data_IF_697868927211
#
_entry.id   IF_697868927211
#
_cell.length_a   1.000
_cell.length_b   1.000
_cell.length_c   1.000
_cell.angle_alpha   90.00
_cell.angle_beta   90.00
_cell.angle_gamma   90.00
#
_symmetry.space_group_name_H-M   'P 1'
#
loop_
_entity.id
_entity.type
_entity.pdbx_description
1 polymer ?
#
# COMPACT_ATOMS: atom_id res chain seq x y z
N UNK A 1 7.96 19.62 8.25
CA UNK A 1 6.66 19.37 8.39
C UNK A 1 6.47 17.88 8.18
N UNK A 2 6.40 16.97 9.04
CA UNK A 2 6.28 15.85 8.86
C UNK A 2 4.94 15.07 9.15
N UNK A 3 3.68 15.86 9.44
CA UNK A 3 2.50 15.49 9.53
C UNK A 3 1.76 15.33 7.76
N UNK A 4 2.31 14.16 7.08
CA UNK A 4 1.35 13.90 5.55
C UNK A 4 0.37 13.28 5.83
N UNK A 5 -0.83 13.32 4.84
CA UNK A 5 -2.01 12.85 4.98
C UNK A 5 -1.75 11.79 4.03
N UNK A 6 -2.48 10.72 4.48
CA UNK A 6 -2.03 8.88 3.83
C UNK A 6 -3.59 8.82 3.40
N UNK A 7 -3.63 7.87 2.47
CA UNK A 7 -4.79 7.18 2.56
C UNK A 7 -4.45 6.10 2.94
N UNK A 8 -4.88 5.27 3.76
CA UNK A 8 -4.50 3.64 4.78
C UNK A 8 -6.18 2.85 3.50
N UNK A 9 -6.12 1.80 3.15
CA UNK A 9 -6.60 0.52 2.61
C UNK A 9 -6.69 -0.29 4.18
N UNK A 10 -7.76 -0.91 4.68
CA UNK A 10 -7.63 -2.13 5.21
C UNK A 10 -8.44 -2.97 4.20
N UNK A 11 -7.60 -4.37 3.77
CA UNK A 11 -8.23 -5.57 3.54
C UNK A 11 -8.51 -5.76 4.23
N UNK A 12 -10.18 -6.48 4.32
CA UNK A 12 -10.77 -7.35 5.58
C UNK A 12 -11.12 -8.57 5.09
N UNK A 13 -10.68 -10.08 5.07
CA UNK A 13 -10.91 -11.19 4.74
C UNK A 13 -12.51 -11.38 5.89
N UNK A 14 -13.26 -12.32 5.27
CA UNK A 14 -13.91 -12.76 6.18
C UNK A 14 -13.20 -14.70 6.57
N UNK A 15 -12.89 -14.67 7.66
CA UNK A 15 -11.78 -15.93 8.54
C UNK A 15 -13.23 -17.11 9.43
N UNK A 16 -14.54 -16.68 9.00
CA UNK A 16 -15.47 -17.71 10.05
C UNK A 16 -15.75 -19.03 9.52
N UNK A 17 -15.35 -19.56 10.34
CA UNK A 17 -15.21 -21.65 10.18
C UNK A 17 -16.99 -21.46 9.75
N UNK A 18 -18.07 -20.83 10.36
CA UNK A 18 -19.40 -21.53 10.49
C UNK A 18 -19.85 -20.20 9.17
N UNK A 19 -19.08 -19.44 8.56
CA UNK A 19 -19.38 -18.82 7.12
C UNK A 19 -20.04 -17.84 7.59
N UNK A 20 -20.20 -16.69 8.56
CA UNK A 20 -20.81 -16.40 9.18
C UNK A 20 -19.97 -14.70 8.83
N UNK A 21 -21.20 -13.83 8.14
CA UNK A 21 -20.44 -12.13 7.63
C UNK A 21 -20.06 -11.43 8.16
N UNK A 22 -18.87 -10.77 7.84
CA UNK A 22 -18.46 -9.89 8.82
C UNK A 22 -19.27 -8.64 8.64
N UNK A 23 -19.83 -8.00 9.94
CA UNK A 23 -20.64 -7.12 9.93
C UNK A 23 -19.95 -6.24 10.75
N UNK A 24 -19.61 -5.64 11.27
CA UNK A 24 -18.88 -4.77 11.85
C UNK A 24 -16.75 -4.74 11.87
N UNK A 25 -16.41 -3.50 11.48
CA UNK A 25 -15.16 -3.56 11.61
C UNK A 25 -14.70 -2.39 12.43
N UNK A 26 -14.10 -2.13 13.17
CA UNK A 26 -13.43 -1.30 14.05
C UNK A 26 -11.86 -1.19 14.18
N UNK A 27 -11.70 -0.04 13.86
CA UNK A 27 -9.98 0.20 14.09
C UNK A 27 -9.48 1.52 14.44
N UNK A 28 -8.42 1.19 15.86
CA UNK A 28 -7.91 2.04 16.59
C UNK A 28 -7.09 3.03 15.87
N UNK A 29 -6.88 4.29 15.32
CA UNK A 29 -6.26 5.51 15.12
C UNK A 29 -5.18 5.87 16.18
N UNK A 30 -4.15 6.72 15.88
CA UNK A 30 -2.86 7.14 17.01
C UNK A 30 -3.66 8.37 17.65
N UNK A 31 -4.46 8.67 17.70
CA UNK A 31 -5.18 10.28 18.14
C UNK A 31 -4.86 11.23 16.73
N UNK A 32 -5.42 10.83 15.52
CA UNK A 32 -4.74 11.91 14.53
C UNK A 32 -5.35 12.84 14.46
N UNK A 33 -5.11 13.93 13.92
CA UNK A 33 -5.54 15.56 13.79
C UNK A 33 -7.19 15.61 12.80
N UNK A 34 -6.96 14.66 11.83
CA UNK A 34 -7.88 14.36 11.04
C UNK A 34 -8.10 13.36 10.06
N UNK A 35 -9.16 12.76 9.80
CA UNK A 35 -9.59 11.36 9.53
C UNK A 35 -11.08 11.70 8.65
N UNK A 36 -11.01 11.16 7.20
CA UNK A 36 -12.23 10.54 6.51
C UNK A 36 -12.36 9.72 5.91
N UNK A 37 -13.41 8.84 5.65
CA UNK A 37 -13.57 7.70 5.58
C UNK A 37 -13.90 7.69 4.05
N UNK A 38 -13.89 7.00 3.48
CA UNK A 38 -14.54 6.97 1.63
C UNK A 38 -15.60 6.01 2.18
N UNK A 39 -16.84 6.97 1.53
CA UNK A 39 -18.17 6.27 1.08
C UNK A 39 -17.89 5.02 0.19
N UNK A 40 -18.38 3.79 1.40
CA UNK A 40 -18.56 1.99 0.98
C UNK A 40 -20.37 1.88 0.83
N UNK A 41 -20.73 1.43 -0.29
CA UNK A 41 -22.15 0.92 -0.51
C UNK A 41 -22.38 0.16 0.60
N UNK A 42 -23.51 0.05 1.28
CA UNK A 42 -24.11 -1.19 2.08
C UNK A 42 -23.42 -0.55 3.46
N UNK A 43 -22.55 0.08 3.53
CA UNK A 43 -21.73 -0.11 5.02
C UNK A 43 -22.15 1.87 5.84
N UNK A 44 -21.83 2.13 6.58
CA UNK A 44 -22.29 3.35 7.52
C UNK A 44 -20.68 3.25 7.94
N UNK A 45 -20.22 4.27 8.13
CA UNK A 45 -18.90 4.62 8.86
C UNK A 45 -18.93 5.32 10.10
N UNK A 46 -18.60 5.13 11.29
CA UNK A 46 -18.32 6.60 12.47
C UNK A 46 -17.11 6.32 12.48
N UNK A 47 -16.98 7.74 12.87
CA UNK A 47 -15.34 8.42 13.71
C UNK A 47 -15.97 8.56 14.82
N UNK A 48 -14.97 7.86 16.16
CA UNK A 48 -14.96 8.92 17.47
C UNK A 48 -13.65 9.85 17.24
N UNK A 49 -14.75 10.86 18.02
CA UNK A 49 -14.21 12.28 17.85
C UNK A 49 -13.72 12.58 19.31
N UNK A 50 -12.43 12.60 19.71
CA UNK A 50 -12.11 13.94 21.25
C UNK A 50 -12.21 15.21 20.37
N UNK A 51 -13.18 16.00 20.57
CA UNK A 51 -13.42 17.82 20.68
C UNK A 51 -12.82 18.09 21.69
N UNK A 52 -12.11 17.84 22.52
CA UNK A 52 -11.51 18.54 23.57
C UNK A 52 -9.86 18.53 23.39
N UNK A 53 -9.61 17.34 22.62
CA UNK A 53 -8.43 17.46 22.40
C UNK A 53 -8.54 17.78 20.50
N UNK A 54 -8.74 17.67 20.32
CA UNK A 54 -8.72 17.65 18.55
C UNK A 54 -8.47 16.43 17.50
N UNK A 55 -8.90 15.50 18.33
CA UNK A 55 -8.63 14.68 17.64
C UNK A 55 -9.48 13.16 17.28
N UNK A 56 -8.98 12.17 16.32
CA UNK A 56 -9.94 11.32 16.25
C UNK A 56 -9.39 9.99 16.52
N UNK A 57 -9.85 9.23 17.56
CA UNK A 57 -10.07 8.05 18.06
C UNK A 57 -9.37 6.51 17.54
N UNK A 58 -11.04 6.34 16.42
CA UNK A 58 -10.90 5.19 15.96
C UNK A 58 -12.12 5.72 14.83
N UNK A 59 -12.58 4.59 14.15
CA UNK A 59 -13.45 4.37 13.07
C UNK A 59 -14.18 2.94 12.82
N UNK A 60 -15.43 2.97 12.91
CA UNK A 60 -16.20 1.83 13.33
C UNK A 60 -16.88 2.06 11.36
N UNK A 61 -16.61 0.87 10.84
CA UNK A 61 -17.80 0.16 9.76
C UNK A 61 -18.90 -0.52 10.75
N UNK A 62 -19.69 -0.09 9.94
CA UNK A 62 -21.15 -1.12 10.44
C UNK A 62 -21.73 -1.43 8.85
N UNK A 63 -22.03 -2.53 8.83
CA UNK A 63 -22.74 -3.10 7.77
C UNK A 63 -24.38 -2.63 7.85
N UNK A 64 -25.13 -2.51 6.63
CA UNK A 64 -26.30 -2.83 6.39
C UNK A 64 -27.01 -4.12 6.77
N UNK A 65 -28.21 -4.07 7.04
CA UNK A 65 -29.05 -5.24 7.81
C UNK A 65 -28.71 -6.22 6.32
N UNK A 66 -28.82 -7.54 6.78
CA UNK A 66 -28.51 -8.13 5.70
C UNK A 66 -27.14 -8.10 5.18
N UNK A 67 -26.12 -7.35 5.03
CA UNK A 67 -25.37 -6.98 4.26
C UNK A 67 -24.09 -7.74 4.99
N UNK A 68 -22.89 -7.30 4.49
CA UNK A 68 -21.68 -7.76 5.35
C UNK A 68 -20.62 -8.38 4.28
N UNK A 69 -19.67 -8.88 4.47
CA UNK A 69 -18.93 -9.62 3.83
C UNK A 69 -18.81 -10.90 3.60
N UNK A 70 -19.24 -11.83 2.72
CA UNK A 70 -19.63 -12.89 3.06
C UNK A 70 -18.51 -14.36 2.92
N UNK A 71 -18.26 -15.34 3.33
CA UNK A 71 -17.37 -16.31 3.19
C UNK A 71 -16.78 -15.82 1.77
N UNK A 72 -15.63 -16.22 1.93
CA UNK A 72 -14.81 -16.74 0.75
C UNK A 72 -14.75 -15.11 -0.21
N UNK A 73 -15.00 -14.18 0.68
CA UNK A 73 -14.96 -12.73 0.31
C UNK A 73 -13.91 -11.90 0.87
N UNK A 74 -13.42 -10.77 0.68
CA UNK A 74 -12.92 -9.45 1.58
C UNK A 74 -14.08 -8.11 0.97
N UNK A 75 -13.50 -7.34 1.87
CA UNK A 75 -13.90 -6.19 2.19
C UNK A 75 -12.77 -4.90 1.87
N UNK A 76 -12.31 -3.73 1.35
CA UNK A 76 -11.68 -2.59 1.28
C UNK A 76 -12.27 -1.44 2.22
N UNK A 77 -11.77 -0.90 3.08
CA UNK A 77 -12.12 0.37 3.99
C UNK A 77 -10.92 0.94 3.80
N UNK A 78 -11.16 2.03 3.24
CA UNK A 78 -10.34 2.89 3.21
C UNK A 78 -10.93 4.34 3.96
N UNK A 79 -9.38 5.40 4.52
CA UNK A 79 -9.69 6.11 5.06
C UNK A 79 -8.07 7.56 4.93
N UNK A 80 -8.93 8.55 4.53
CA UNK A 80 -8.06 9.62 4.60
C UNK A 80 -7.36 10.08 5.76
N UNK A 81 -6.11 9.77 6.35
CA UNK A 81 -5.88 10.69 8.00
C UNK A 81 -4.42 11.49 7.47
N UNK A 82 -4.55 11.97 8.35
CA UNK A 82 -3.19 13.00 8.75
C UNK A 82 -2.72 11.84 10.01
N UNK A 83 -1.25 11.36 9.59
CA UNK A 83 -0.41 10.78 10.20
C UNK A 83 0.23 11.45 11.45
N UNK A 84 0.31 10.87 12.14
CA UNK A 84 1.53 11.25 13.48
C UNK A 84 3.07 11.58 13.00
N UNK A 85 3.92 12.52 13.51
CA UNK A 85 5.13 12.37 13.82
C UNK A 85 5.86 11.04 14.03
N UNK A 86 6.09 10.12 13.73
CA UNK A 86 6.54 9.05 14.03
C UNK A 86 7.14 8.04 13.49
N UNK A 87 8.18 6.77 13.48
CA UNK A 87 8.54 5.75 12.41
C UNK A 87 7.57 4.97 12.05
N UNK A 88 6.88 4.33 13.30
CA UNK A 88 6.18 3.34 12.43
C UNK A 88 4.72 3.95 13.62
N UNK A 89 3.40 3.38 12.91
CA UNK A 89 1.99 3.41 13.53
C UNK A 89 1.58 1.82 12.98
N UNK A 90 0.66 1.58 14.66
CA UNK A 90 -0.13 0.32 14.87
C UNK A 90 -1.30 0.56 14.45
N UNK A 91 -2.33 0.17 14.09
CA UNK A 91 -3.51 0.31 13.80
C UNK A 91 -4.47 -1.04 14.42
N UNK A 92 -4.60 -1.50 15.70
CA UNK A 92 -5.17 -2.26 16.56
C UNK A 92 -6.84 -2.27 15.86
N UNK A 93 -7.48 -3.84 15.35
CA UNK A 93 -8.70 -3.57 14.83
C UNK A 93 -9.57 -4.66 15.54
N UNK A 94 -10.91 -4.45 15.52
CA UNK A 94 -11.86 -5.79 16.09
C UNK A 94 -12.44 -6.08 14.64
N UNK A 95 -12.76 -7.11 14.42
CA UNK A 95 -13.80 -7.58 12.75
C UNK A 95 -14.81 -8.65 13.91
N UNK A 96 -16.33 -7.96 13.39
CA UNK A 96 -17.47 -8.61 14.31
C UNK A 96 -18.19 -9.50 13.37
N UNK A 97 -18.17 -10.57 13.59
CA UNK A 97 -19.68 -11.52 12.72
C UNK A 97 -20.99 -11.51 13.15
N UNK A 98 -21.70 -11.96 12.34
CA UNK A 98 -23.32 -11.75 12.48
C UNK A 98 -23.45 -12.90 13.63
N UNK A 99 -22.62 -13.93 13.62
CA UNK A 99 -23.48 -14.34 14.61
C UNK A 99 -22.87 -13.84 16.40
N UNK A 100 -22.49 -12.56 16.40
CA UNK A 100 -21.75 -12.12 17.36
C UNK A 100 -20.80 -12.67 17.69
N UNK A 101 -19.68 -13.29 17.50
CA UNK A 101 -18.24 -13.90 17.81
C UNK A 101 -17.79 -11.77 17.36
N UNK A 102 -16.19 -12.13 17.72
CA UNK A 102 -15.66 -10.95 17.74
C UNK A 102 -13.81 -11.61 17.33
N UNK A 103 -12.90 -10.80 16.58
CA UNK A 103 -11.32 -11.05 16.30
C UNK A 103 -10.58 -10.21 16.48
N UNK A 104 -9.88 -9.82 17.76
CA UNK A 104 -9.22 -9.05 17.43
C UNK A 104 -7.71 -9.16 17.09
N UNK A 105 -7.45 -8.16 15.95
CA UNK A 105 -6.60 -7.70 15.35
C UNK A 105 -5.38 -6.95 16.07
N UNK A 106 -4.79 -6.93 17.50
CA UNK A 106 -4.06 -6.20 18.05
C UNK A 106 -2.62 -6.78 18.85
N UNK A 107 -2.28 -7.61 18.17
CA UNK A 107 -1.50 -8.66 18.96
C UNK A 107 0.09 -7.92 18.34
N UNK A 108 0.96 -7.92 19.42
CA UNK A 108 2.52 -7.33 18.95
C UNK A 108 3.06 -8.18 18.16
N UNK A 109 4.14 -8.20 17.44
CA UNK A 109 5.02 -9.32 17.26
C UNK A 109 5.60 -9.88 18.70
N UNK A 110 5.98 -11.15 17.63
CA UNK A 110 6.42 -12.07 19.22
C UNK A 110 7.94 -12.02 19.45
N UNK A 111 8.53 -11.93 21.01
CA UNK A 111 9.88 -12.21 21.28
C UNK A 111 10.92 -12.93 20.60
N UNK A 112 10.28 -14.43 19.75
CA UNK A 112 11.00 -15.30 19.64
C UNK A 112 10.99 -14.53 17.49
N UNK A 113 10.63 -13.78 17.43
CA UNK A 113 10.18 -13.48 15.97
C UNK A 113 9.22 -14.24 15.44
N UNK A 114 8.07 -15.26 15.97
CA UNK A 114 6.84 -16.00 15.21
C UNK A 114 6.01 -15.00 14.73
N UNK A 115 5.84 -15.15 13.71
CA UNK A 115 3.78 -13.96 13.40
C UNK A 115 2.93 -14.47 13.93
N UNK A 116 2.07 -13.53 15.18
CA UNK A 116 1.15 -13.77 15.85
C UNK A 116 -0.06 -14.68 14.95
N UNK A 117 -1.12 -15.09 15.66
CA UNK A 117 -2.56 -15.21 14.99
C UNK A 117 -3.11 -14.27 13.96
N UNK A 118 -3.46 -12.86 14.98
CA UNK A 118 -4.12 -11.93 14.88
C UNK A 118 -2.81 -10.71 14.98
N UNK A 119 -1.99 -10.52 14.38
CA UNK A 119 -0.98 -9.33 14.55
C UNK A 119 -1.88 -8.17 13.66
N UNK A 120 -1.31 -6.71 14.97
CA UNK A 120 -1.73 -5.56 14.48
C UNK A 120 -1.40 -4.93 12.93
N UNK A 121 -2.34 -4.43 11.97
CA UNK A 121 -2.04 -3.82 11.47
C UNK A 121 -0.80 -2.49 11.32
N UNK A 122 0.47 -2.90 11.17
CA UNK A 122 1.72 -1.65 11.09
C UNK A 122 2.28 -1.09 10.11
N UNK A 123 2.30 0.32 10.19
CA UNK A 123 2.36 0.93 8.71
C UNK A 123 3.86 1.42 9.63
N UNK A 124 4.91 1.54 8.46
CA UNK A 124 6.06 2.50 8.15
C UNK A 124 6.13 3.90 7.95
N UNK A 125 6.70 4.28 8.38
CA UNK A 125 6.40 6.03 7.60
C UNK A 125 7.96 6.28 7.33
N UNK A 126 7.61 6.92 5.67
CA UNK A 126 9.02 7.30 5.91
C UNK A 126 8.96 8.48 5.95
N UNK A 127 10.54 9.07 6.23
CA UNK A 127 11.04 10.62 6.76
C UNK A 127 11.26 10.97 5.16
N UNK A 128 10.50 12.36 5.19
CA UNK A 128 10.35 13.43 4.42
C UNK A 128 12.34 13.31 3.69
N UNK A 129 12.70 13.80 2.77
CA UNK A 129 13.81 14.49 2.48
C UNK A 129 13.43 15.54 3.16
N UNK A 130 14.37 15.79 4.06
CA UNK A 130 14.74 17.34 4.68
C UNK A 130 14.66 18.63 3.44
N UNK A 131 13.91 19.56 3.37
CA UNK A 131 14.64 20.64 2.67
C UNK A 131 15.89 21.30 3.18
N UNK A 132 16.34 20.43 1.95
CA UNK A 132 17.98 21.60 2.06
C UNK A 132 17.42 22.73 1.00
N UNK A 133 18.21 24.05 1.39
CA UNK A 133 18.42 25.12 0.33
C UNK A 133 18.56 24.91 -0.72
N UNK A 134 18.32 25.70 -1.48
CA UNK A 134 18.64 25.17 -3.22
C UNK A 134 20.16 26.15 -3.05
N UNK A 135 20.82 25.17 -2.79
CA UNK A 135 22.55 24.66 -3.75
C UNK A 135 22.32 24.84 -4.89
N UNK A 136 22.71 25.85 -5.45
CA UNK A 136 22.55 25.98 -6.77
C UNK A 136 23.76 25.54 -7.33
N UNK A 137 23.85 24.10 -6.88
CA UNK A 137 24.79 23.24 -7.56
C UNK A 137 25.02 23.33 -9.37
N UNK A 138 25.58 24.11 -9.53
CA UNK A 138 26.40 24.45 -11.07
C UNK A 138 26.33 22.85 -11.86
N UNK A 139 25.80 22.75 -13.23
CA UNK A 139 25.59 21.00 -14.05
C UNK A 139 27.38 21.05 -13.98
N UNK A 140 27.89 20.15 -13.04
CA UNK A 140 29.13 19.38 -13.74
C UNK A 140 28.86 18.18 -14.57
N UNK A 141 28.76 17.92 -15.76
CA UNK A 141 28.40 16.18 -15.86
C UNK A 141 29.79 15.62 -15.53
N UNK A 142 29.43 14.48 -14.91
CA UNK A 142 30.77 13.66 -14.32
C UNK A 142 29.42 12.38 -14.58
N UNK A 143 29.74 11.41 -15.77
CA UNK A 143 29.06 10.59 -15.75
C UNK A 143 30.15 9.33 -15.27
N UNK A 144 29.50 8.60 -14.03
CA UNK A 144 29.39 7.68 -13.71
C UNK A 144 28.51 6.20 -13.65
N UNK A 145 28.03 5.38 -14.65
CA UNK A 145 27.45 4.30 -14.52
C UNK A 145 28.35 3.14 -14.28
N UNK A 146 28.77 2.88 -13.40
CA UNK A 146 29.33 1.67 -13.03
C UNK A 146 28.46 0.72 -12.47
N UNK A 147 27.30 -0.28 -13.76
CA UNK A 147 26.48 -1.00 -13.62
C UNK A 147 27.69 -2.55 -13.86
N UNK A 148 27.10 -2.85 -12.53
CA UNK A 148 28.07 -4.58 -12.88
C UNK A 148 27.25 -5.21 -14.09
N UNK A 149 28.58 -5.56 -15.00
CA UNK A 149 27.83 -5.67 -16.19
C UNK A 149 28.43 -7.06 -16.45
N UNK A 150 27.32 -8.46 -15.96
CA UNK A 150 27.38 -9.84 -16.32
C UNK A 150 28.18 -10.15 -17.68
N UNK A 151 29.17 -10.99 -17.46
CA UNK A 151 29.28 -11.40 -18.81
C UNK A 151 28.68 -11.81 -20.28
N UNK A 152 27.70 -12.29 -19.66
CA UNK A 152 26.64 -12.71 -20.53
C UNK A 152 25.90 -11.38 -21.26
N UNK A 153 25.74 -9.96 -20.95
CA UNK A 153 25.13 -9.18 -21.32
C UNK A 153 25.73 -8.22 -22.47
N UNK A 154 26.81 -8.68 -22.53
CA UNK A 154 27.81 -8.33 -23.78
C UNK A 154 27.98 -9.33 -25.21
N UNK A 155 27.72 -10.51 -24.81
CA UNK A 155 27.44 -11.79 -25.55
C UNK A 155 26.36 -11.73 -26.36
N UNK A 156 24.83 -11.12 -25.40
CA UNK A 156 23.66 -10.65 -25.97
C UNK A 156 23.36 -9.22 -26.60
N UNK A 157 24.14 -8.83 -26.60
CA UNK A 157 24.19 -7.11 -27.28
C UNK A 157 25.01 -7.01 -28.42
N UNK A 158 25.95 -7.78 -28.22
CA UNK A 158 27.11 -8.12 -29.77
C UNK A 158 25.71 -9.29 -30.67
N UNK A 159 25.77 -10.18 -30.63
CA UNK A 159 24.59 -11.10 -30.86
C UNK A 159 23.08 -9.92 -31.82
N UNK A 160 22.79 -9.37 -30.96
CA UNK A 160 21.19 -7.99 -30.73
C UNK A 160 21.86 -7.17 -32.35
N UNK A 161 23.29 -6.37 -32.21
CA UNK A 161 23.63 -5.75 -33.11
C UNK A 161 24.03 -6.21 -34.26
N UNK A 162 24.51 -7.34 -34.08
CA UNK A 162 25.27 -8.02 -35.50
C UNK A 162 23.91 -8.45 -36.36
N UNK A 163 22.86 -9.06 -35.90
CA UNK A 163 21.45 -9.46 -36.18
C UNK A 163 20.28 -8.12 -36.32
N UNK A 164 21.01 -6.85 -35.76
CA UNK A 164 20.15 -5.66 -36.66
C UNK A 164 20.88 -5.16 -38.09
N UNK A 165 22.39 -5.49 -38.09
CA UNK A 165 23.11 -5.09 -39.29
C UNK A 165 22.78 -6.06 -40.53
N UNK A 166 22.39 -7.05 -40.25
CA UNK A 166 21.66 -8.37 -41.62
C UNK A 166 20.44 -8.43 -41.66
N UNK A 167 19.62 -7.64 -40.60
CA UNK A 167 18.00 -7.17 -40.98
C UNK A 167 18.21 -5.81 -42.15
N UNK A 168 19.07 -5.22 -41.56
CA UNK A 168 18.92 -3.54 -42.40
C UNK A 168 19.59 -4.04 -43.71
N UNK A 169 20.48 -4.69 -44.32
CA UNK A 169 21.73 -5.19 -45.42
C UNK A 169 20.30 -6.13 -45.91
N UNK A 170 19.51 -6.60 -45.49
CA UNK A 170 18.42 -7.84 -45.73
C UNK A 170 17.15 -6.68 -46.53
N UNK A 171 17.16 -5.68 -45.67
CA UNK A 171 15.84 -4.56 -46.19
C UNK A 171 16.15 -4.08 -47.18
N UNK A 172 17.67 -3.37 -47.44
CA UNK A 172 18.55 -2.69 -48.66
C UNK A 172 18.10 -3.69 -49.65
N UNK A 173 18.69 -4.54 -49.69
CA UNK A 173 18.44 -5.12 -50.90
C UNK A 173 17.38 -6.00 -51.69
N UNK A 174 16.12 -6.16 -50.32
CA UNK A 174 15.06 -6.37 -50.95
C UNK A 174 14.33 -5.04 -51.61
N UNK A 175 14.57 -3.84 -50.96
CA UNK A 175 14.10 -2.80 -51.44
C UNK A 175 14.63 -2.06 -53.36
N UNK A 176 15.88 -2.61 -53.11
CA UNK A 176 16.48 -2.33 -54.68
C UNK A 176 16.13 -3.55 -55.62
N UNK A 177 15.93 -4.70 -55.24
CA UNK A 177 15.36 -5.74 -55.83
C UNK A 177 13.87 -5.62 -56.04
N UNK A 178 12.69 -4.89 -55.18
CA UNK A 178 11.69 -4.40 -55.51
C UNK A 178 11.05 -2.98 -56.81
N UNK A 179 12.60 -2.45 -57.14
CA UNK A 179 12.36 -1.69 -57.94
C UNK A 179 13.17 -1.28 -59.63
N UNK A 180 13.64 -2.82 -59.49
CA UNK A 180 14.25 -2.99 -60.91
C UNK A 180 13.16 -4.21 -61.48
#
# INVERSE_FOLDING_TARGET
MRASTAMLTFEVPNESETGSATTELVVTLPDVASARTETVPGWTAKLDRDTAAGTVRSVTWTAAPGGGIGADQFGLFRISVKLPDADTVSFAATQKYADGTEVHWDQPPLPDGGEPDHPAPMLMLARAPGTAAPETQVPVVAANRAQSADPSDNAARLLAGAALLVAALAVTVAITRRRT
#
